data_IF_468333571233
#
_entry.id   IF_468333571233
#
_cell.length_a   1.000
_cell.length_b   1.000
_cell.length_c   1.000
_cell.angle_alpha   90.00
_cell.angle_beta   90.00
_cell.angle_gamma   90.00
#
_symmetry.space_group_name_H-M   'P 1'
#
loop_
_entity.id
_entity.type
_entity.pdbx_description
1 polymer ?
#
# COMPACT_ATOMS: atom_id res chain seq x y z
N UNK A 1 33.89 6.06 34.56
CA UNK A 1 33.44 6.68 33.75
C UNK A 1 33.35 6.15 31.68
N UNK A 2 32.76 5.32 31.94
CA UNK A 2 32.89 4.11 30.29
C UNK A 2 31.86 5.04 29.24
N UNK A 3 32.92 6.08 28.26
CA UNK A 3 32.55 6.37 27.44
C UNK A 3 32.17 5.83 26.22
N UNK A 4 30.52 5.81 25.61
CA UNK A 4 29.77 4.94 24.84
C UNK A 4 30.20 5.80 23.78
N UNK A 5 31.51 4.84 23.02
CA UNK A 5 31.74 5.30 21.50
C UNK A 5 30.69 4.60 21.15
N UNK A 6 29.79 5.61 20.39
CA UNK A 6 28.77 5.46 19.51
C UNK A 6 29.26 4.94 18.12
N UNK A 7 29.61 4.03 17.59
CA UNK A 7 30.36 3.79 16.53
C UNK A 7 29.69 3.88 14.97
N UNK A 8 30.04 3.94 14.14
CA UNK A 8 29.03 4.40 12.65
C UNK A 8 27.82 3.64 12.70
N UNK A 9 26.41 4.86 12.96
CA UNK A 9 24.56 4.21 13.20
C UNK A 9 24.26 3.41 11.69
N UNK A 10 24.60 2.11 12.40
CA UNK A 10 24.43 0.29 11.66
C UNK A 10 22.85 0.98 11.61
N UNK A 11 22.27 0.74 10.24
CA UNK A 11 21.27 0.76 9.86
C UNK A 11 20.43 -0.43 10.72
N UNK A 12 18.95 -0.60 11.18
CA UNK A 12 18.42 -1.55 11.59
C UNK A 12 18.28 -2.18 10.46
N UNK A 13 17.78 -3.75 11.03
CA UNK A 13 17.16 -4.64 10.14
C UNK A 13 15.46 -4.19 8.93
N UNK A 14 15.15 -3.40 9.93
CA UNK A 14 13.57 -2.79 9.34
C UNK A 14 14.23 -2.00 8.69
N UNK A 15 15.17 -0.66 8.87
CA UNK A 15 15.59 0.27 7.71
C UNK A 15 16.49 -0.74 6.55
N UNK A 16 16.64 -1.33 6.56
CA UNK A 16 17.46 -2.51 5.89
C UNK A 16 16.57 -2.92 4.64
N UNK A 17 15.23 -3.48 5.59
CA UNK A 17 14.39 -3.98 4.15
C UNK A 17 13.86 -2.73 3.86
N UNK A 18 13.49 -1.58 4.15
CA UNK A 18 13.09 -0.29 3.00
C UNK A 18 13.90 -0.13 2.16
N UNK A 19 15.66 -0.04 2.80
CA UNK A 19 16.38 0.30 1.75
C UNK A 19 16.83 -0.91 0.38
N UNK A 20 16.30 -2.29 0.70
CA UNK A 20 15.90 -3.50 -0.26
C UNK A 20 14.66 -3.51 -1.19
N UNK A 21 13.84 -2.82 -0.51
CA UNK A 21 12.58 -2.61 -0.96
C UNK A 21 12.63 -1.05 -2.40
N UNK A 22 13.51 -0.03 -1.98
CA UNK A 22 14.02 0.67 -2.33
C UNK A 22 14.98 1.00 -3.63
N UNK A 23 15.89 -0.12 -3.54
CA UNK A 23 17.37 -0.42 -4.34
C UNK A 23 16.41 -0.14 -5.78
N UNK A 24 17.48 0.73 -6.24
CA UNK A 24 17.05 1.41 -7.75
C UNK A 24 17.54 0.32 -8.71
N UNK A 25 18.54 -0.98 -7.92
CA UNK A 25 18.86 -2.22 -8.62
C UNK A 25 17.72 -3.03 -9.30
N UNK A 26 16.77 -3.41 -8.65
CA UNK A 26 15.19 -4.18 -8.58
C UNK A 26 14.78 -3.98 -9.63
N UNK A 27 14.89 -4.97 -10.59
CA UNK A 27 14.22 -5.08 -11.73
C UNK A 27 12.55 -4.94 -11.62
N UNK A 28 11.71 -4.84 -10.85
CA UNK A 28 10.60 -4.89 -10.43
C UNK A 28 9.95 -4.19 -8.73
N UNK A 29 8.75 -4.25 -8.54
CA UNK A 29 8.72 -3.84 -7.34
C UNK A 29 8.74 -5.00 -6.45
N UNK A 30 9.06 -5.47 -5.27
CA UNK A 30 8.86 -6.85 -4.59
C UNK A 30 8.05 -5.99 -3.32
N UNK A 31 6.96 -6.31 -4.26
CA UNK A 31 5.18 -6.41 -3.36
C UNK A 31 5.18 -7.40 -1.98
N UNK A 32 5.80 -8.43 -1.75
CA UNK A 32 5.63 -8.87 -0.66
C UNK A 32 6.61 -8.42 0.38
N UNK A 33 7.86 -7.78 0.27
CA UNK A 33 8.28 -6.57 0.59
C UNK A 33 7.88 -5.84 0.97
N UNK A 34 7.06 -4.49 -0.02
CA UNK A 34 6.18 -3.84 0.37
C UNK A 34 5.53 -4.17 2.00
N UNK A 35 4.59 -5.15 1.80
CA UNK A 35 3.42 -5.51 2.42
C UNK A 35 3.89 -5.53 3.99
N UNK A 36 5.18 -6.82 3.92
CA UNK A 36 5.92 -7.12 5.06
C UNK A 36 6.61 -5.78 5.89
N UNK A 37 6.49 -4.79 5.24
CA UNK A 37 7.08 -3.31 5.60
C UNK A 37 5.82 -2.19 6.24
N UNK A 38 4.71 -2.39 5.60
CA UNK A 38 3.42 -1.86 6.13
C UNK A 38 2.93 -3.09 7.92
N UNK A 39 3.27 -4.32 7.44
CA UNK A 39 2.61 -4.89 8.70
C UNK A 39 3.43 -4.62 9.57
N UNK A 40 5.03 -4.00 9.61
CA UNK A 40 6.04 -3.77 10.97
C UNK A 40 5.37 -2.57 10.97
N UNK A 41 5.03 -1.29 10.13
CA UNK A 41 4.70 -0.19 10.73
C UNK A 41 3.65 -0.22 11.45
N UNK A 42 2.51 -1.22 11.42
CA UNK A 42 1.84 -0.71 12.13
C UNK A 42 1.27 -1.71 13.36
N UNK A 43 2.37 -2.64 13.47
CA UNK A 43 2.78 -3.71 14.77
C UNK A 43 3.64 -2.56 15.52
N UNK A 44 3.97 -1.69 15.40
CA UNK A 44 5.22 -1.07 15.70
C UNK A 44 5.29 0.54 15.98
N UNK A 45 5.74 1.08 17.42
CA UNK A 45 5.01 2.47 17.51
C UNK A 45 5.60 3.21 16.81
N UNK A 46 7.37 3.41 17.00
CA UNK A 46 8.51 4.08 16.34
C UNK A 46 8.24 3.85 15.42
N UNK A 47 7.59 2.49 14.75
CA UNK A 47 8.51 1.84 13.27
C UNK A 47 8.08 3.03 12.52
N UNK A 48 6.97 4.00 12.26
CA UNK A 48 6.82 4.69 11.22
C UNK A 48 7.41 6.28 11.28
N UNK A 49 8.00 6.52 12.37
CA UNK A 49 8.87 7.30 12.29
C UNK A 49 10.27 6.85 11.56
N UNK A 50 10.43 5.67 11.80
CA UNK A 50 12.04 5.29 11.42
C UNK A 50 11.84 5.05 9.90
N UNK A 51 10.72 4.90 9.79
CA UNK A 51 10.02 4.27 7.75
C UNK A 51 10.31 5.75 7.13
N UNK A 52 9.80 6.69 7.98
CA UNK A 52 9.59 8.37 7.19
C UNK A 52 11.29 8.79 7.19
N UNK A 53 11.98 8.52 7.84
CA UNK A 53 13.12 9.04 8.44
C UNK A 53 14.53 8.35 6.68
N UNK A 54 13.91 7.18 6.50
CA UNK A 54 14.56 6.50 5.31
C UNK A 54 13.82 6.95 3.75
N UNK A 55 12.77 6.96 3.75
CA UNK A 55 12.00 7.41 2.58
C UNK A 55 12.16 8.75 2.39
N UNK A 56 12.65 9.79 3.42
CA UNK A 56 12.97 11.02 3.53
C UNK A 56 14.66 11.33 2.24
N UNK A 57 15.59 10.11 3.57
CA UNK A 57 17.01 10.37 2.45
C UNK A 57 17.01 9.90 1.02
N UNK A 58 15.84 8.64 0.99
CA UNK A 58 15.78 7.89 0.02
C UNK A 58 15.08 8.97 -1.50
N UNK A 59 13.98 9.97 -0.93
CA UNK A 59 13.40 10.41 -1.93
C UNK A 59 14.64 12.13 -1.84
N UNK A 60 15.72 12.14 -1.40
CA UNK A 60 16.71 13.17 -1.29
C UNK A 60 17.95 12.81 -2.21
N UNK A 61 18.22 11.22 -2.48
CA UNK A 61 19.22 10.89 -3.81
C UNK A 61 19.44 11.52 -5.13
N UNK A 62 20.46 12.05 -5.13
CA UNK A 62 20.99 12.79 -6.47
C UNK A 62 20.38 11.67 -7.71
N UNK A 63 19.29 12.46 -8.36
CA UNK A 63 18.84 11.92 -9.50
C UNK A 63 19.75 11.35 -10.54
N UNK A 64 21.03 11.92 -10.76
CA UNK A 64 21.69 11.68 -12.13
C UNK A 64 22.43 10.11 -12.40
N UNK A 65 22.37 9.65 -11.68
CA UNK A 65 22.79 7.98 -11.39
C UNK A 65 21.82 6.85 -10.85
N UNK A 66 20.98 6.22 -11.56
CA UNK A 66 20.16 5.77 -11.59
C UNK A 66 18.94 6.01 -9.67
N UNK A 67 19.16 6.80 -10.11
CA UNK A 67 18.41 7.80 -8.51
C UNK A 67 16.97 8.27 -8.76
N UNK A 68 16.54 7.92 -10.14
CA UNK A 68 15.06 8.13 -10.58
C UNK A 68 14.40 6.80 -10.42
N UNK A 69 15.11 5.48 -10.60
CA UNK A 69 14.51 4.18 -10.26
C UNK A 69 14.21 4.02 -8.69
N UNK A 70 15.24 4.77 -8.05
CA UNK A 70 15.04 4.47 -6.42
C UNK A 70 13.82 5.51 -6.31
N UNK A 71 13.85 6.59 -6.12
CA UNK A 71 13.09 7.42 -6.28
C UNK A 71 11.19 7.01 -6.69
N UNK A 72 11.11 6.18 -7.80
CA UNK A 72 10.17 5.96 -7.97
C UNK A 72 9.96 4.37 -7.42
N UNK A 73 10.78 3.39 -7.15
CA UNK A 73 10.26 2.47 -5.96
C UNK A 73 9.91 2.94 -4.52
N UNK A 74 10.68 3.83 -3.93
CA UNK A 74 10.29 4.58 -2.92
C UNK A 74 8.98 5.86 -2.57
N UNK A 75 8.26 6.09 -4.39
CA UNK A 75 7.26 6.77 -4.35
C UNK A 75 6.34 5.81 -3.80
N UNK A 76 6.82 4.07 -4.39
CA UNK A 76 5.67 3.09 -4.53
C UNK A 76 5.39 3.08 -3.02
N UNK A 77 6.39 2.12 -2.66
CA UNK A 77 6.34 1.74 -1.08
C UNK A 77 5.22 3.26 0.02
N UNK A 78 6.01 4.70 -0.48
CA UNK A 78 5.47 5.76 0.47
C UNK A 78 3.86 5.29 0.20
N UNK A 79 3.30 5.34 -1.11
CA UNK A 79 2.04 5.07 -1.46
C UNK A 79 1.32 3.80 -0.84
N UNK A 80 2.28 2.44 -0.35
CA UNK A 80 1.48 1.63 0.21
C UNK A 80 1.39 1.66 1.68
N UNK A 81 2.14 2.19 2.36
CA UNK A 81 2.58 2.98 3.56
C UNK A 81 1.71 4.03 3.86
N UNK A 82 1.11 4.88 3.11
CA UNK A 82 -0.28 6.12 3.20
C UNK A 82 -1.37 5.15 3.72
N UNK A 83 -1.60 4.36 2.58
CA UNK A 83 -2.72 3.36 2.22
C UNK A 83 -3.34 2.08 3.29
N UNK A 84 -2.29 1.75 3.81
CA UNK A 84 -2.17 0.64 4.84
C UNK A 84 -1.96 0.65 6.28
N UNK A 85 -1.07 2.15 7.02
CA UNK A 85 -0.62 2.05 8.03
C UNK A 85 -1.68 2.72 8.88
N UNK A 86 -2.93 3.36 8.38
CA UNK A 86 -3.21 4.73 9.24
C UNK A 86 -2.83 6.16 9.44
N UNK A 87 -2.73 6.38 10.50
CA UNK A 87 -3.18 7.45 11.42
C UNK A 87 -1.85 8.14 11.92
N UNK A 88 -0.66 6.74 12.44
CA UNK A 88 0.51 6.93 12.98
C UNK A 88 1.06 7.81 11.89
N UNK A 89 1.08 6.50 10.96
CA UNK A 89 1.91 7.12 9.33
C UNK A 89 1.46 8.20 8.78
N UNK A 90 0.58 8.73 8.82
CA UNK A 90 0.02 9.95 8.32
C UNK A 90 0.00 11.11 8.91
N UNK A 91 0.79 11.15 10.22
CA UNK A 91 0.83 12.33 11.35
C UNK A 91 2.81 12.63 10.91
N UNK A 92 3.12 11.28 10.83
CA UNK A 92 4.81 11.43 10.40
C UNK A 92 4.87 12.39 9.04
N UNK A 93 4.12 11.86 7.77
CA UNK A 93 4.25 12.57 6.54
C UNK A 93 3.29 13.81 6.24
N UNK A 94 2.61 14.32 7.14
CA UNK A 94 2.21 15.44 7.31
C UNK A 94 3.33 16.50 8.36
N UNK A 95 4.25 16.27 8.49
CA UNK A 95 5.57 17.18 9.07
C UNK A 95 5.62 18.25 7.83
N UNK A 96 6.11 19.33 8.40
CA UNK A 96 6.23 20.43 7.18
C UNK A 96 7.45 19.93 6.53
N UNK A 97 8.73 19.61 7.19
CA UNK A 97 9.94 18.93 6.65
C UNK A 97 9.94 17.94 5.82
N UNK A 98 9.35 17.03 6.38
CA UNK A 98 8.84 16.19 5.13
C UNK A 98 8.04 16.42 3.93
N UNK A 99 7.13 17.38 4.07
CA UNK A 99 6.42 17.93 3.25
C UNK A 99 7.47 18.50 1.85
N UNK A 100 8.37 19.48 2.26
CA UNK A 100 9.26 20.66 1.88
C UNK A 100 10.72 18.93 1.37
N UNK A 101 10.63 18.33 1.75
CA UNK A 101 11.47 17.03 1.01
C UNK A 101 10.88 16.76 -0.39
N UNK A 102 9.37 16.44 0.09
CA UNK A 102 8.94 15.80 -0.76
C UNK A 102 8.35 16.45 -2.39
N UNK A 103 7.74 18.08 -2.03
CA UNK A 103 8.01 18.61 -2.99
C UNK A 103 9.04 19.03 -3.70
N UNK A 104 10.56 18.70 -2.85
CA UNK A 104 11.82 18.98 -3.25
C UNK A 104 12.30 17.96 -4.54
N UNK A 105 11.16 17.09 -4.76
CA UNK A 105 11.46 15.98 -5.97
C UNK A 105 11.39 16.63 -6.89
N UNK A 106 10.41 17.71 -7.24
CA UNK A 106 9.56 18.34 -8.07
C UNK A 106 10.76 19.70 -8.31
N UNK A 107 11.85 19.94 -7.55
CA UNK A 107 12.87 21.04 -7.80
C UNK A 107 12.72 20.80 -9.37
N UNK A 108 13.25 21.71 -10.11
CA UNK A 108 13.66 22.20 -11.48
C UNK A 108 15.06 21.76 -12.01
N UNK A 109 15.79 22.00 -10.89
CA UNK A 109 17.12 21.77 -10.72
C UNK A 109 17.50 19.74 -10.87
N UNK A 110 16.30 19.33 -10.72
CA UNK A 110 16.39 17.97 -10.53
C UNK A 110 16.01 17.15 -12.34
N UNK A 111 14.84 17.96 -12.71
CA UNK A 111 14.35 17.58 -13.44
C UNK A 111 14.22 16.51 -13.71
N UNK A 112 12.64 15.91 -13.20
CA UNK A 112 12.36 15.06 -12.87
C UNK A 112 11.37 14.30 -14.05
N UNK A 113 11.30 12.93 -14.43
CA UNK A 113 10.62 12.33 -15.24
C UNK A 113 9.12 12.98 -15.27
N UNK A 114 8.44 12.84 -16.56
CA UNK A 114 7.18 13.11 -16.17
C UNK A 114 6.29 12.34 -15.45
N UNK A 115 6.53 10.67 -15.13
CA UNK A 115 5.79 9.73 -14.87
C UNK A 115 5.82 9.94 -13.10
N UNK A 116 7.08 10.46 -12.27
CA UNK A 116 7.45 11.12 -10.93
C UNK A 116 7.02 12.41 -11.12
N UNK A 117 6.46 13.35 -11.88
CA UNK A 117 6.00 14.70 -11.20
C UNK A 117 4.56 14.10 -11.09
N UNK A 118 3.70 13.45 -12.15
CA UNK A 118 2.53 13.19 -12.30
C UNK A 118 2.14 12.57 -10.94
N UNK A 119 3.16 11.55 -10.26
CA UNK A 119 2.50 10.27 -8.93
C UNK A 119 2.82 11.19 -7.79
N UNK A 120 3.93 12.16 -7.81
CA UNK A 120 4.28 13.22 -6.77
C UNK A 120 3.16 14.14 -6.79
N UNK A 121 2.73 15.03 -7.53
CA UNK A 121 1.51 15.81 -7.67
C UNK A 121 0.12 14.99 -7.94
N UNK A 122 -0.16 14.04 -7.69
CA UNK A 122 -1.38 12.68 -7.69
C UNK A 122 -0.89 12.98 -6.29
N UNK A 123 -0.28 12.48 -5.38
CA UNK A 123 -0.16 11.89 -4.52
C UNK A 123 -0.49 12.86 -3.19
N UNK A 124 0.10 14.12 -3.57
CA UNK A 124 -0.48 15.36 -2.52
C UNK A 124 -1.72 15.74 -2.46
N UNK A 125 -2.24 15.81 -4.05
CA UNK A 125 -3.52 15.77 -4.15
C UNK A 125 -4.66 15.09 -3.57
N UNK A 126 -4.10 13.52 -3.35
CA UNK A 126 -5.05 12.68 -2.50
C UNK A 126 -4.95 12.80 -1.48
N UNK A 127 -3.80 13.05 -0.75
CA UNK A 127 -3.63 13.31 0.70
C UNK A 127 -4.38 14.42 0.70
N UNK A 128 -4.06 15.58 0.42
CA UNK A 128 -4.82 16.71 0.61
C UNK A 128 -6.23 16.39 0.66
N UNK A 129 -7.16 15.94 -0.09
CA UNK A 129 -8.84 15.22 0.09
C UNK A 129 -8.82 14.26 0.85
N UNK A 130 -8.04 13.14 1.02
CA UNK A 130 -8.50 12.09 2.24
C UNK A 130 -8.01 12.79 3.70
N UNK A 131 -7.36 14.00 3.77
CA UNK A 131 -7.30 14.35 4.95
C UNK A 131 -8.07 15.47 5.23
N UNK A 132 -8.42 16.09 4.09
CA UNK A 132 -8.98 17.17 4.89
C UNK A 132 -10.08 17.69 6.20
N UNK A 133 -10.85 16.57 6.34
CA UNK A 133 -11.49 16.34 7.92
C UNK A 133 -11.11 16.10 8.65
N UNK A 134 -9.68 15.72 8.94
CA UNK A 134 -8.76 15.83 10.14
C UNK A 134 -8.19 17.15 10.20
N UNK A 135 -8.21 17.23 11.81
CA UNK A 135 -7.61 18.80 11.83
C UNK A 135 -6.33 18.52 12.24
N UNK A 136 -5.69 17.55 12.92
CA UNK A 136 -4.59 17.21 12.85
C UNK A 136 -3.45 17.21 12.02
N UNK A 137 -4.22 16.85 10.63
CA UNK A 137 -3.68 16.41 8.94
C UNK A 137 -4.29 17.75 7.91
N UNK A 138 -4.79 18.63 8.45
CA UNK A 138 -4.96 20.01 7.74
C UNK A 138 -4.15 20.85 7.29
N UNK A 139 -2.43 20.56 7.63
CA UNK A 139 -1.83 21.11 7.11
C UNK A 139 -1.14 20.43 5.32
N UNK A 140 -1.48 19.35 5.08
CA UNK A 140 -1.48 18.66 4.09
C UNK A 140 -2.64 19.47 2.57
N UNK A 141 -3.44 19.48 3.43
CA UNK A 141 -4.28 20.39 2.78
C UNK A 141 -3.82 22.35 2.42
N UNK A 142 -3.43 22.81 3.70
CA UNK A 142 -3.01 23.86 3.48
C UNK A 142 -1.77 24.14 2.19
N UNK A 143 -0.67 23.06 2.43
CA UNK A 143 0.36 22.46 1.38
C UNK A 143 -0.05 22.32 0.26
N UNK A 144 -1.33 21.70 0.02
CA UNK A 144 -1.48 21.49 -1.38
C UNK A 144 -1.80 22.97 -1.92
N UNK A 145 -2.69 24.12 -1.50
CA UNK A 145 -3.26 25.23 -1.92
C UNK A 145 -1.67 25.74 -1.55
N UNK A 146 -1.04 25.86 -1.07
CA UNK A 146 0.50 26.55 -1.50
C UNK A 146 1.15 25.95 -2.81
N UNK A 147 1.42 25.13 -3.10
CA UNK A 147 1.95 24.08 -4.14
C UNK A 147 1.34 24.66 -5.06
N UNK A 148 -0.02 24.72 -5.79
CA UNK A 148 -1.21 25.34 -6.71
C UNK A 148 -0.60 27.46 -6.57
N UNK A 149 -0.59 27.88 -5.85
CA UNK A 149 -0.27 29.09 -5.58
C UNK A 149 1.25 29.36 -6.10
N UNK A 150 2.27 27.96 -6.07
CA UNK A 150 3.44 28.27 -6.56
C UNK A 150 3.64 28.11 -8.10
N UNK A 151 2.92 27.62 -8.95
CA UNK A 151 2.61 27.18 -10.01
C UNK A 151 2.51 25.79 -10.40
N UNK A 152 2.49 25.13 -9.28
CA UNK A 152 2.24 23.18 -9.60
C UNK A 152 1.03 22.90 -9.90
N UNK A 153 1.16 22.32 -11.15
CA UNK A 153 -0.05 22.38 -11.85
C UNK A 153 -0.37 20.76 -12.02
N UNK A 154 -1.61 20.39 -11.23
CA UNK A 154 -2.07 19.44 -10.69
C UNK A 154 -2.80 18.52 -11.89
N UNK A 155 -2.63 17.40 -11.85
CA UNK A 155 -3.35 16.22 -12.30
C UNK A 155 -5.00 16.72 -12.41
N UNK A 156 -5.95 16.21 -13.14
CA UNK A 156 -7.45 15.89 -13.54
C UNK A 156 -7.27 15.43 -12.26
N UNK A 157 -8.57 15.94 -11.18
CA UNK A 157 -9.16 14.95 -10.08
C UNK A 157 -9.94 13.97 -10.47
N UNK A 158 -9.43 12.57 -10.78
CA UNK A 158 -10.21 11.92 -11.43
C UNK A 158 -11.25 11.08 -10.21
N UNK A 159 -12.49 10.33 -10.78
CA UNK A 159 -13.34 10.42 -10.00
C UNK A 159 -12.70 8.89 -8.99
N UNK A 160 -12.11 8.18 -9.64
CA UNK A 160 -11.18 6.91 -9.00
C UNK A 160 -10.14 7.46 -8.19
N UNK A 161 -9.34 8.53 -8.16
CA UNK A 161 -8.65 9.34 -6.52
C UNK A 161 -9.82 9.72 -5.81
N UNK A 162 -10.88 10.45 -6.14
CA UNK A 162 -11.87 10.91 -5.05
C UNK A 162 -12.12 9.35 -4.23
N UNK A 163 -12.62 8.35 -5.15
CA UNK A 163 -13.14 7.23 -4.32
C UNK A 163 -11.93 7.14 -3.84
N UNK A 164 -10.47 6.45 -4.16
CA UNK A 164 -9.31 6.15 -3.18
C UNK A 164 -9.31 6.68 -1.94
N UNK A 165 -9.01 8.11 -2.37
CA UNK A 165 -9.11 9.10 -0.81
C UNK A 165 -10.16 8.87 0.29
N UNK A 166 -11.84 8.78 -0.41
CA UNK A 166 -12.79 8.50 0.33
C UNK A 166 -13.30 7.37 0.87
N UNK A 167 -12.36 6.42 1.10
CA UNK A 167 -12.41 5.31 1.71
C UNK A 167 -11.82 4.76 2.91
N UNK A 168 -12.31 5.36 3.57
CA UNK A 168 -11.32 5.45 5.09
C UNK A 168 -10.75 3.50 5.27
N UNK A 169 -9.61 3.00 5.22
CA UNK A 169 -9.26 2.01 5.44
C UNK A 169 -10.05 1.29 6.52
N UNK A 170 -11.31 0.71 6.90
CA UNK A 170 -11.89 -0.06 7.88
C UNK A 170 -11.27 -1.01 7.93
N UNK A 171 -10.12 -1.46 8.96
CA UNK A 171 -9.60 -2.41 8.90
C UNK A 171 -9.01 -2.67 10.32
N UNK A 172 -9.48 -1.94 11.26
CA UNK A 172 -9.09 -1.51 13.00
C UNK A 172 -9.32 -3.35 13.17
N UNK A 173 -8.68 -3.75 13.11
CA UNK A 173 -8.63 -5.28 13.78
C UNK A 173 -8.16 -4.95 15.75
N UNK A 174 -9.26 -5.06 16.20
CA UNK A 174 -9.48 -4.62 17.44
C UNK A 174 -8.83 -5.94 18.27
N UNK A 175 -7.37 -5.94 18.67
CA UNK A 175 -6.95 -6.63 19.82
C UNK A 175 -7.69 -6.83 20.91
N UNK A 176 -8.11 -8.27 20.86
CA UNK A 176 -9.02 -8.41 22.19
C UNK A 176 -7.65 -8.35 23.59
N UNK A 177 -7.90 -7.78 24.55
CA UNK A 177 -7.24 -7.64 25.24
C UNK A 177 -6.79 -9.06 26.03
N UNK A 178 -5.79 -9.85 26.64
CA UNK A 178 -5.80 -10.90 27.51
C UNK A 178 -6.36 -10.58 28.59
N UNK A 179 -7.41 -11.35 28.90
CA UNK A 179 -7.69 -11.35 30.57
C UNK A 179 -6.90 -12.38 30.92
N UNK A 180 -6.34 -12.14 31.86
CA UNK A 180 -5.48 -13.10 32.86
C UNK A 180 -6.42 -14.21 33.33
N UNK A 181 -6.54 -15.24 33.51
CA UNK A 181 -6.56 -16.40 34.35
C UNK A 181 -5.59 -16.92 34.29
N UNK A 182 -5.17 -17.11 35.70
CA UNK A 182 -4.43 -17.83 36.95
C UNK A 182 -4.45 -19.13 37.46
N UNK A 183 -3.98 -20.46 37.33
CA UNK A 183 -4.35 -21.54 37.90
C UNK A 183 -5.28 -22.16 37.71
N UNK A 184 -5.27 -23.69 37.95
CA UNK A 184 -4.38 -24.54 38.53
C UNK A 184 -4.09 -26.01 38.12
N UNK A 185 -2.82 -26.65 37.93
CA UNK A 185 -2.76 -28.29 37.83
C UNK A 185 -3.59 -29.07 39.03
N UNK A 186 -3.82 -30.19 38.69
CA UNK A 186 -2.50 -30.64 39.24
C UNK A 186 -2.40 -32.51 38.89
N UNK A 187 -0.71 -32.83 38.80
CA UNK A 187 -0.26 -33.85 38.29
C UNK A 187 -0.76 -35.23 38.66
N UNK A 188 -0.25 -36.02 37.78
CA UNK A 188 -0.44 -37.51 38.84
C UNK A 188 0.46 -38.32 38.12
N UNK A 189 1.30 -39.03 37.79
CA UNK A 189 2.19 -39.73 36.84
C UNK A 189 1.87 -41.42 36.39
N UNK A 190 2.53 -42.00 35.41
CA UNK A 190 2.91 -43.34 35.20
C UNK A 190 2.87 -43.75 34.20
N UNK A 191 4.36 -43.76 33.21
CA UNK A 191 4.83 -44.77 32.18
C UNK A 191 4.30 -46.88 32.64
N UNK A 192 4.17 -47.41 31.68
CA UNK A 192 5.10 -47.65 30.94
C UNK A 192 5.59 -47.65 29.16
N UNK A 193 6.66 -48.25 28.77
CA UNK A 193 6.27 -48.42 27.49
C UNK A 193 6.64 -49.93 26.75
N UNK A 194 5.65 -49.98 25.84
CA UNK A 194 5.64 -51.13 24.84
C UNK A 194 5.88 -50.89 23.65
N UNK A 195 7.33 -51.74 23.01
CA UNK A 195 7.37 -51.52 21.48
C UNK A 195 6.33 -51.99 20.72
N UNK A 196 6.26 -51.48 19.21
CA UNK A 196 6.10 -52.48 18.12
C UNK A 196 6.29 -51.39 16.94
N UNK A 197 6.93 -52.13 16.05
CA UNK A 197 7.63 -51.68 14.39
C UNK A 197 6.78 -51.16 13.43
N UNK A 198 7.24 -50.07 12.91
CA UNK A 198 7.44 -50.09 11.49
C UNK A 198 6.64 -50.28 9.92
N UNK A 199 5.97 -49.73 9.58
CA UNK A 199 6.40 -49.23 7.96
C UNK A 199 5.56 -48.48 7.33
N UNK A 200 6.59 -47.52 6.27
CA UNK A 200 6.20 -46.89 5.10
C UNK A 200 5.04 -46.00 5.15
N UNK A 201 5.79 -44.57 4.41
CA UNK A 201 6.07 -44.43 3.28
C UNK A 201 7.11 -43.31 2.75
N UNK A 202 8.36 -43.32 2.04
CA UNK A 202 8.72 -42.55 1.53
C UNK A 202 8.78 -42.42 0.07
N UNK A 203 8.91 -40.68 -0.08
CA UNK A 203 9.41 -40.51 -1.46
C UNK A 203 9.82 -38.87 -1.74
N UNK A 204 10.67 -38.50 -1.20
CA UNK A 204 11.14 -37.29 -1.14
C UNK A 204 11.08 -37.23 -2.61
N UNK A 205 11.18 -35.58 -3.37
CA UNK A 205 12.19 -35.24 -4.11
C UNK A 205 11.78 -33.26 -4.01
N UNK A 206 13.54 -32.88 -3.83
CA UNK A 206 14.27 -31.55 -4.00
C UNK A 206 14.36 -30.48 -5.18
N UNK A 207 14.28 -29.36 -5.17
CA UNK A 207 14.54 -28.15 -5.52
C UNK A 207 15.26 -28.78 -7.00
N UNK A 208 14.66 -27.99 -8.01
CA UNK A 208 15.83 -27.26 -9.09
C UNK A 208 14.80 -26.35 -9.74
N UNK A 209 15.18 -25.22 -10.10
CA UNK A 209 14.86 -23.92 -11.03
C UNK A 209 15.99 -23.94 -11.98
N UNK A 210 15.75 -23.12 -13.40
CA UNK A 210 14.65 -23.05 -13.92
C UNK A 210 14.91 -23.08 -15.42
N UNK A 211 13.79 -22.15 -15.93
CA UNK A 211 13.69 -21.85 -17.36
C UNK A 211 12.44 -22.49 -18.11
N UNK A 212 10.84 -22.20 -18.41
CA UNK A 212 10.23 -22.26 -19.84
C UNK A 212 8.95 -21.45 -19.45
N UNK A 213 8.62 -21.04 -20.44
CA UNK A 213 7.30 -20.26 -20.57
C UNK A 213 6.31 -21.10 -20.28
N UNK A 214 5.44 -20.96 -18.94
CA UNK A 214 4.08 -21.58 -18.37
C UNK A 214 3.52 -21.29 -19.15
N UNK A 215 3.30 -21.98 -20.58
CA UNK A 215 1.97 -22.28 -21.23
C UNK A 215 1.27 -22.66 -20.37
N UNK A 216 -0.05 -21.58 -20.16
CA UNK A 216 -1.51 -21.96 -19.47
C UNK A 216 -1.85 -23.11 -19.83
N UNK A 217 -2.58 -24.18 -18.86
CA UNK A 217 -2.82 -25.53 -19.17
C UNK A 217 -4.05 -25.38 -19.72
N UNK A 218 -4.84 -26.05 -20.58
CA UNK A 218 -5.95 -25.79 -21.37
C UNK A 218 -7.00 -25.43 -20.42
N UNK A 219 -7.49 -25.82 -19.40
CA UNK A 219 -8.56 -25.97 -18.11
C UNK A 219 -8.37 -24.67 -17.95
N UNK A 220 -6.86 -23.75 -17.44
CA UNK A 220 -6.80 -22.08 -17.33
C UNK A 220 -7.80 -21.55 -18.31
N UNK A 221 -7.44 -21.90 -19.94
CA UNK A 221 -7.75 -20.99 -20.73
C UNK A 221 -9.10 -21.36 -20.98
N UNK A 222 -9.49 -22.37 -20.71
CA UNK A 222 -11.45 -22.53 -20.63
C UNK A 222 -11.97 -21.90 -19.65
N UNK A 223 -11.45 -21.47 -18.29
CA UNK A 223 -11.58 -20.93 -17.29
C UNK A 223 -12.21 -19.76 -17.60
N UNK A 224 -10.85 -19.01 -18.13
CA UNK A 224 -10.66 -17.35 -18.66
C UNK A 224 -11.65 -17.44 -19.80
N UNK A 225 -12.08 -18.18 -21.11
CA UNK A 225 -12.87 -17.95 -21.87
C UNK A 225 -14.57 -17.93 -20.85
N UNK A 226 -14.38 -19.04 -19.57
CA UNK A 226 -15.94 -19.04 -18.91
C UNK A 226 -16.50 -17.59 -18.68
N UNK A 227 -15.00 -17.25 -17.80
CA UNK A 227 -15.17 -15.87 -17.17
C UNK A 227 -15.66 -14.40 -18.02
N UNK A 228 -14.66 -14.83 -19.55
CA UNK A 228 -15.11 -13.73 -20.01
C UNK A 228 -16.64 -13.57 -20.72
N UNK A 229 -16.65 -14.68 -20.93
CA UNK A 229 -18.33 -15.02 -21.45
C UNK A 229 -19.45 -14.28 -20.08
N UNK A 230 -19.32 -14.75 -19.33
CA UNK A 230 -19.89 -13.92 -18.05
C UNK A 230 -20.28 -12.60 -17.86
N UNK A 231 -18.81 -12.00 -18.14
CA UNK A 231 -18.45 -10.46 -18.23
C UNK A 231 -19.15 -9.87 -19.16
N UNK A 232 -19.28 -10.65 -20.13
CA UNK A 232 -19.94 -10.11 -21.69
C UNK A 232 -21.10 -10.03 -21.63
N UNK A 233 -21.69 -11.10 -21.03
CA UNK A 233 -23.44 -11.25 -20.88
C UNK A 233 -23.72 -10.74 -19.57
N UNK A 234 -23.13 -9.91 -18.72
CA UNK A 234 -23.48 -8.76 -17.57
C UNK A 234 -23.41 -7.60 -18.38
N UNK A 235 -22.33 -7.44 -18.83
CA UNK A 235 -22.00 -5.87 -19.56
C UNK A 235 -23.69 -5.16 -20.30
N UNK A 236 -23.59 -6.32 -21.41
CA UNK A 236 -25.07 -6.23 -22.35
C UNK A 236 -26.39 -6.07 -21.97
N UNK A 237 -26.34 -6.88 -20.25
CA UNK A 237 -27.54 -7.39 -19.59
C UNK A 237 -27.77 -5.21 -18.96
N UNK A 238 -26.29 -4.95 -18.64
CA UNK A 238 -26.29 -3.53 -18.01
C UNK A 238 -26.64 -2.37 -19.01
N UNK A 239 -26.37 -2.64 -20.26
CA UNK A 239 -26.15 -2.28 -21.38
C UNK A 239 -27.78 -1.86 -21.48
N UNK A 240 -28.75 -3.46 -21.89
CA UNK A 240 -30.13 -3.02 -22.06
C UNK A 240 -31.12 -2.48 -21.03
N UNK A 241 -30.58 -2.64 -19.52
CA UNK A 241 -31.26 -1.55 -18.57
C UNK A 241 -30.62 0.09 -18.22
N UNK A 242 -29.61 0.58 -19.13
CA UNK A 242 -29.73 2.00 -19.20
C UNK A 242 -30.39 2.24 -20.30
N UNK A 243 -30.91 1.38 -21.43
CA UNK A 243 -31.54 2.28 -22.63
C UNK A 243 -33.29 2.33 -22.06
N UNK A 244 -33.63 1.55 -21.19
CA UNK A 244 -34.74 1.78 -20.28
C UNK A 244 -35.03 2.69 -19.93
N UNK A 245 -33.52 3.85 -19.03
CA UNK A 245 -33.89 5.26 -18.79
C UNK A 245 -34.08 5.89 -19.93
N UNK A 246 -34.48 6.29 -20.26
CA UNK A 246 -34.50 7.56 -21.14
C UNK A 246 -35.67 8.59 -20.52
N UNK A 247 -34.63 10.01 -20.21
CA UNK A 247 -34.84 11.25 -19.10
C UNK A 247 -35.94 11.77 -19.70
N UNK A 248 -37.31 11.22 -20.88
CA UNK A 248 -38.29 12.61 -20.44
C UNK A 248 -39.61 11.77 -21.22
N UNK A 249 -39.99 10.58 -21.15
CA UNK A 249 -41.62 10.22 -21.22
C UNK A 249 -41.73 9.87 -19.73
N UNK A 250 -42.23 10.37 -19.09
CA UNK A 250 -43.33 10.40 -17.86
C UNK A 250 -44.61 10.27 -18.48
N UNK A 251 -45.14 9.04 -18.24
CA UNK A 251 -46.68 8.74 -19.17
C UNK A 251 -47.79 9.43 -18.28
N UNK A 252 -48.45 10.58 -18.96
CA UNK A 252 -49.60 11.22 -18.34
C UNK A 252 -50.44 10.26 -17.31
N UNK A 253 -50.44 8.89 -17.44
CA UNK A 253 -51.26 8.73 -16.06
C UNK A 253 -51.00 8.38 -14.78
N UNK A 254 -48.98 8.63 -14.86
CA UNK A 254 -48.32 8.47 -13.53
C UNK A 254 -48.23 9.25 -12.79
N UNK A 255 -48.44 10.66 -13.59
CA UNK A 255 -49.46 11.97 -12.97
C UNK A 255 -50.30 11.93 -11.90
N UNK A 256 -51.10 11.15 -12.49
CA UNK A 256 -52.69 11.33 -12.08
C UNK A 256 -53.06 10.31 -10.86
N UNK A 257 -52.03 9.70 -10.16
CA UNK A 257 -51.69 9.30 -9.15
C UNK A 257 -51.34 10.20 -8.24
N UNK A 258 -50.29 11.21 -8.25
CA UNK A 258 -50.23 12.18 -7.24
C UNK A 258 -51.04 12.85 -6.57
N UNK A 259 -52.38 12.53 -7.22
CA UNK A 259 -53.24 13.60 -6.50
C UNK A 259 -54.58 12.89 -5.51
#
# INVERSE_FOLDING_TARGET
>A
MASFFRGPFQSTPFQQAIEKATDGNQPSEDWGLIMRICDHVVMHEDSAKEAVKVIRKRLQINPVTSGWRTIGLTLTLLEALTKNCGKSFHLQIAQKDFLKDFRGVLAPKNSPPTAIQEKVLGMIQIWALAFRDDPELIVVGQFYEECKQQGLEFPPAEPENIIKAAVPATGTIERPAPVARSMSQPASATMPRQDRSASDISSHQTIREPTVLKQMTPEQIAKLRSELDVVQTNAQVFGEMLVILQPAEEHPQDLDLLL
#
